data_IF_010005972590
#
_entry.id   IF_010005972590
#
_cell.length_a   1.000
_cell.length_b   1.000
_cell.length_c   1.000
_cell.angle_alpha   90.00
_cell.angle_beta   90.00
_cell.angle_gamma   90.00
#
_symmetry.space_group_name_H-M   'P 1'
#
loop_
_entity.id
_entity.type
_entity.pdbx_description
1 polymer ?
#
# COMPACT_ATOMS: atom_id res chain seq x y z
N UNK A 1 9.41 0.20 6.20
CA UNK A 1 7.86 -0.22 6.01
C UNK A 1 7.19 0.83 6.09
N UNK A 2 6.01 0.77 4.93
CA UNK A 2 5.84 2.20 3.79
C UNK A 2 4.44 2.40 5.22
N UNK A 3 5.14 3.61 5.81
CA UNK A 3 4.22 4.57 6.97
C UNK A 3 4.13 6.08 6.30
N UNK A 4 3.63 5.75 5.30
CA UNK A 4 3.26 7.18 4.75
C UNK A 4 3.16 7.15 3.33
N UNK A 5 2.17 7.48 2.53
CA UNK A 5 1.59 7.92 1.05
C UNK A 5 0.70 9.25 0.82
N UNK A 6 0.98 8.95 -0.45
CA UNK A 6 -0.17 10.53 -1.07
C UNK A 6 -0.92 9.69 -1.97
N UNK A 7 -2.05 10.42 -1.93
CA UNK A 7 -3.12 10.24 -3.04
C UNK A 7 -3.63 11.54 -3.63
N UNK A 8 -3.28 11.71 -4.87
CA UNK A 8 -3.04 13.15 -5.20
C UNK A 8 -3.81 12.85 -6.76
N UNK A 9 -4.27 11.71 -7.31
CA UNK A 9 -5.15 11.37 -8.30
C UNK A 9 -6.64 12.07 -8.11
N UNK A 10 -6.90 12.59 -8.86
CA UNK A 10 -8.82 13.28 -8.81
C UNK A 10 -9.57 11.92 -8.27
N UNK A 11 -10.58 12.10 -8.33
CA UNK A 11 -11.65 11.38 -7.74
C UNK A 11 -11.71 10.34 -9.40
N UNK A 12 -12.10 11.18 -10.61
CA UNK A 12 -12.11 11.15 -12.21
C UNK A 12 -10.79 9.85 -12.29
N UNK A 13 -9.97 10.25 -11.53
CA UNK A 13 -8.95 9.29 -12.34
C UNK A 13 -8.90 8.25 -11.54
N UNK A 14 -9.10 8.09 -10.44
CA UNK A 14 -9.20 6.85 -9.84
C UNK A 14 -10.49 6.07 -10.02
N UNK A 15 -11.63 6.73 -10.63
CA UNK A 15 -12.77 6.38 -11.29
C UNK A 15 -12.20 5.70 -11.98
N UNK A 16 -11.76 6.02 -13.16
CA UNK A 16 -10.83 5.29 -14.52
C UNK A 16 -9.96 4.61 -14.42
N UNK A 17 -9.01 4.57 -12.90
CA UNK A 17 -8.33 3.56 -13.03
C UNK A 17 -8.42 2.67 -12.29
N UNK A 18 -9.57 2.17 -12.15
CA UNK A 18 -10.38 1.18 -11.37
C UNK A 18 -11.56 0.79 -11.48
N UNK A 19 -12.28 1.55 -12.55
CA UNK A 19 -13.40 0.73 -12.83
C UNK A 19 -15.07 1.07 -12.09
N UNK A 20 -14.74 2.67 -11.44
CA UNK A 20 -15.64 2.62 -10.25
C UNK A 20 -16.28 3.53 -10.84
N UNK A 21 -17.54 4.65 -11.00
CA UNK A 21 -18.29 5.53 -10.88
C UNK A 21 -18.75 5.74 -9.96
N UNK A 22 -18.99 7.35 -9.80
CA UNK A 22 -19.38 7.59 -8.95
C UNK A 22 -18.92 8.01 -6.98
N UNK A 23 -17.55 7.83 -7.41
CA UNK A 23 -17.09 7.96 -6.11
C UNK A 23 -17.03 9.33 -5.32
N UNK A 24 -17.29 9.39 -4.09
CA UNK A 24 -17.76 10.85 -3.29
C UNK A 24 -16.12 12.05 -3.77
N UNK A 25 -16.17 12.94 -4.03
CA UNK A 25 -15.35 14.19 -3.80
C UNK A 25 -14.60 13.97 -2.79
N UNK A 26 -13.24 13.78 -3.64
CA UNK A 26 -12.20 14.17 -1.69
C UNK A 26 -10.96 14.66 -2.82
N UNK A 27 -10.37 15.91 -1.99
CA UNK A 27 -9.03 16.59 -2.53
C UNK A 27 -7.72 15.91 -2.07
N UNK A 28 -7.18 15.84 -2.99
CA UNK A 28 -5.80 15.27 -3.31
C UNK A 28 -4.81 15.61 -1.68
N UNK A 29 -4.41 14.38 -1.16
CA UNK A 29 -4.01 13.96 -0.32
C UNK A 29 -2.12 14.03 0.28
N UNK A 30 -1.58 14.67 0.32
CA UNK A 30 0.02 14.70 -0.23
C UNK A 30 0.85 13.78 1.19
N UNK A 31 0.17 13.60 2.46
CA UNK A 31 0.91 12.68 3.53
C UNK A 31 0.08 12.46 4.39
N UNK A 32 -0.50 11.40 3.69
CA UNK A 32 -1.60 10.27 4.47
C UNK A 32 -0.71 9.36 5.72
N UNK A 33 -0.87 9.58 6.75
CA UNK A 33 -0.23 8.98 8.09
C UNK A 33 -1.35 7.75 8.56
N UNK A 34 -0.80 6.72 9.38
CA UNK A 34 -1.17 5.48 10.09
C UNK A 34 -2.36 5.91 11.05
N UNK A 35 -3.80 5.49 10.91
CA UNK A 35 -4.81 6.00 11.94
C UNK A 35 -6.02 6.83 11.24
N UNK A 36 -5.42 7.23 9.94
CA UNK A 36 -6.16 8.28 8.92
C UNK A 36 -7.35 7.36 8.46
N UNK A 37 -7.88 8.11 7.73
CA UNK A 37 -8.82 7.18 7.28
C UNK A 37 -8.00 7.44 5.61
N UNK A 38 -8.61 6.09 4.73
CA UNK A 38 -7.84 6.17 3.58
C UNK A 38 -8.69 5.25 2.00
N UNK A 39 -8.82 5.50 0.92
CA UNK A 39 -9.63 5.11 0.33
C UNK A 39 -9.15 3.68 0.49
N UNK A 40 -10.63 2.36 0.08
CA UNK A 40 -9.87 1.13 0.01
C UNK A 40 -10.93 1.21 -1.43
N UNK A 41 -10.65 0.13 -2.00
CA UNK A 41 -11.42 -0.27 -3.14
C UNK A 41 -11.54 -1.97 -3.18
N UNK A 42 -12.98 -2.37 -3.13
CA UNK A 42 -13.30 -3.54 -2.95
C UNK A 42 -14.04 -4.08 -3.74
N UNK A 43 -14.43 -5.88 -3.80
CA UNK A 43 -15.49 -5.82 -4.98
C UNK A 43 -17.22 -5.70 -4.28
N UNK A 44 -17.96 -5.62 -5.28
CA UNK A 44 -19.63 -5.43 -4.80
C UNK A 44 -20.12 -6.01 -4.01
N UNK A 45 -19.50 -7.51 -4.17
CA UNK A 45 -20.22 -8.59 -3.96
C UNK A 45 -19.99 -8.54 -2.54
N UNK A 46 -18.67 -8.57 -2.04
CA UNK A 46 -18.04 -8.67 -0.69
C UNK A 46 -19.18 -7.30 0.14
N UNK A 47 -19.49 -6.27 0.19
CA UNK A 47 -20.36 -5.50 0.71
C UNK A 47 -21.83 -5.55 0.21
N UNK A 48 -22.43 -6.43 -0.27
CA UNK A 48 -23.60 -6.27 -0.66
C UNK A 48 -23.99 -7.73 -0.97
N UNK A 49 -23.23 -9.04 -0.51
CA UNK A 49 -23.53 -10.30 -0.78
C UNK A 49 -24.21 -10.73 -2.06
N UNK A 50 -23.85 -10.02 -3.26
CA UNK A 50 -24.24 -10.37 -4.65
C UNK A 50 -24.13 -9.11 -5.66
N UNK A 51 -23.94 -7.96 -5.35
CA UNK A 51 -23.47 -6.96 -6.64
C UNK A 51 -22.19 -7.20 -7.66
N UNK A 52 -22.30 -6.49 -8.76
CA UNK A 52 -21.02 -6.94 -9.54
C UNK A 52 -20.38 -5.38 -9.35
N UNK A 53 -18.96 -5.61 -9.99
CA UNK A 53 -17.95 -4.35 -9.80
C UNK A 53 -17.71 -4.05 -8.67
N UNK A 54 -17.30 -3.02 -8.63
CA UNK A 54 -16.22 -2.38 -7.69
C UNK A 54 -16.38 -0.97 -6.71
N UNK A 55 -16.67 -1.07 -5.46
CA UNK A 55 -16.91 0.01 -4.68
C UNK A 55 -15.56 0.50 -4.09
N UNK A 56 -15.80 1.84 -3.94
CA UNK A 56 -15.24 2.62 -2.99
C UNK A 56 -15.19 3.17 -1.28
N UNK A 57 -14.57 2.50 -0.66
CA UNK A 57 -14.89 2.94 0.51
C UNK A 57 -14.06 4.08 1.72
N UNK A 58 -13.90 4.60 2.34
CA UNK A 58 -12.88 4.91 3.43
C UNK A 58 -13.00 4.52 4.74
N UNK A 59 -11.98 3.77 4.64
CA UNK A 59 -11.57 2.68 6.22
C UNK A 59 -10.54 3.21 6.62
N UNK A 60 -10.39 3.48 8.32
CA UNK A 60 -9.40 3.29 8.78
C UNK A 60 -7.79 2.84 8.68
N UNK A 61 -7.23 3.53 8.34
CA UNK A 61 -5.78 3.25 8.12
C UNK A 61 -4.72 2.40 9.50
N UNK A 62 -5.45 0.89 9.46
CA UNK A 62 -4.88 0.61 10.91
C UNK A 62 -5.66 -0.70 11.21
N UNK A 63 -5.89 -1.61 11.06
CA UNK A 63 -6.46 -3.21 10.67
C UNK A 63 -6.91 -3.47 12.47
N UNK A 64 -7.83 -3.91 13.05
CA UNK A 64 -8.21 -3.80 14.35
C UNK A 64 -9.15 -5.79 13.67
N UNK A 65 -8.32 -6.09 14.29
CA UNK A 65 -8.90 -7.57 14.36
C UNK A 65 -10.03 -7.95 14.70
N UNK A 66 -11.21 -8.56 14.26
CA UNK A 66 -12.64 -8.68 14.69
C UNK A 66 -12.84 -8.87 16.48
N UNK A 67 -11.64 -9.81 16.56
CA UNK A 67 -11.79 -10.71 18.04
C UNK A 67 -11.33 -9.99 19.05
N UNK A 68 -10.71 -8.35 18.69
CA UNK A 68 -10.58 -7.75 20.03
C UNK A 68 -11.78 -7.20 20.36
N UNK A 69 -11.44 -6.72 21.81
CA UNK A 69 -12.67 -6.14 22.63
C UNK A 69 -12.59 -4.55 22.49
N UNK A 70 -11.10 -4.23 22.89
CA UNK A 70 -11.23 -2.71 23.12
C UNK A 70 -10.06 -2.31 22.28
N UNK A 71 -10.40 -1.38 21.54
CA UNK A 71 -9.68 -0.99 19.66
C UNK A 71 -8.70 -0.05 20.56
N UNK A 72 -8.42 0.70 21.87
CA UNK A 72 -7.88 1.85 21.94
C UNK A 72 -6.47 0.74 22.71
N UNK A 73 -6.44 -0.47 23.30
CA UNK A 73 -5.72 -0.88 23.87
C UNK A 73 -5.03 -1.80 22.73
N UNK A 74 -4.70 -2.10 21.84
CA UNK A 74 -4.54 -2.61 20.59
C UNK A 74 -3.34 -2.06 19.74
N UNK A 75 -2.93 -2.56 19.24
CA UNK A 75 -1.15 -2.45 18.58
C UNK A 75 -2.10 -2.09 17.26
N UNK A 76 -1.62 -0.77 16.42
CA UNK A 76 -1.72 -0.39 15.32
C UNK A 76 -1.11 -0.91 14.05
N UNK A 77 -1.89 -1.94 13.64
CA UNK A 77 -1.28 -2.40 12.13
C UNK A 77 -1.86 -2.17 11.29
N UNK A 78 -1.22 -1.39 10.66
CA UNK A 78 -1.29 -0.60 9.48
C UNK A 78 -0.50 -0.79 8.11
N UNK A 79 0.35 -2.12 8.27
CA UNK A 79 1.06 -3.29 7.64
C UNK A 79 0.56 -4.73 8.05
N UNK A 80 0.63 -5.41 6.75
CA UNK A 80 0.91 -6.90 7.16
C UNK A 80 1.78 -7.55 6.31
N UNK A 81 2.67 -8.28 6.46
CA UNK A 81 3.91 -9.05 5.71
C UNK A 81 3.00 -10.52 4.91
N UNK A 82 2.74 -10.15 3.62
CA UNK A 82 2.09 -10.87 2.87
C UNK A 82 2.49 -12.44 2.81
N UNK A 83 4.11 -12.39 3.22
CA UNK A 83 4.22 -13.84 3.45
C UNK A 83 3.67 -14.71 4.41
N UNK A 84 3.25 -14.25 5.43
CA UNK A 84 2.34 -14.58 6.51
C UNK A 84 0.86 -14.50 6.88
N UNK A 85 0.89 -13.27 5.89
CA UNK A 85 -0.35 -12.45 6.47
C UNK A 85 -1.81 -13.71 6.03
N UNK A 86 -1.53 -14.92 5.28
CA UNK A 86 -2.69 -15.80 4.93
C UNK A 86 -2.96 -16.62 6.41
N UNK A 87 -1.86 -16.53 7.38
CA UNK A 87 -1.67 -17.38 8.41
C UNK A 87 -1.80 -16.74 9.94
N UNK A 88 -1.54 -15.67 9.92
CA UNK A 88 -1.70 -14.90 11.01
C UNK A 88 -2.94 -14.09 11.40
N UNK A 89 -3.31 -14.91 12.68
CA UNK A 89 -4.41 -14.63 12.89
C UNK A 89 -5.13 -13.51 13.06
N UNK A 90 -4.31 -12.75 13.01
CA UNK A 90 -4.86 -10.85 12.82
C UNK A 90 -5.56 -10.81 11.60
N UNK A 91 -5.12 -11.09 10.71
CA UNK A 91 -5.12 -10.76 8.99
C UNK A 91 -5.91 -11.74 8.01
N UNK A 92 -5.63 -13.19 8.87
CA UNK A 92 -6.08 -14.72 7.90
C UNK A 92 -7.74 -14.72 7.38
N UNK A 93 -8.28 -14.05 8.43
CA UNK A 93 -9.97 -13.93 8.03
C UNK A 93 -10.14 -12.40 6.59
N UNK A 94 -9.20 -11.69 6.98
CA UNK A 94 -9.20 -11.09 6.07
C UNK A 94 -8.49 -11.17 4.30
N UNK A 95 -7.31 -11.85 4.62
CA UNK A 95 -6.42 -12.49 3.84
C UNK A 95 -7.96 -13.42 2.32
N UNK A 96 -8.35 -14.08 3.28
CA UNK A 96 -9.60 -15.05 3.03
C UNK A 96 -11.11 -14.37 2.04
N UNK A 97 -11.72 -13.19 2.89
CA UNK A 97 -13.37 -12.84 2.70
C UNK A 97 -13.04 -11.40 2.35
N UNK A 98 -11.72 -10.38 2.55
CA UNK A 98 -11.79 -8.76 2.51
C UNK A 98 -10.83 -8.27 1.94
N UNK A 99 -10.28 -8.87 0.93
CA UNK A 99 -8.87 -8.17 -0.15
C UNK A 99 -9.43 -7.10 -0.78
N UNK A 100 -8.34 -6.29 -0.50
CA UNK A 100 -8.59 -4.70 -1.40
C UNK A 100 -7.79 -4.20 -2.36
N UNK A 101 -7.68 -3.01 -3.11
CA UNK A 101 -6.86 -2.43 -3.49
C UNK A 101 -6.69 -0.88 -2.92
N UNK A 102 -5.54 -0.60 -2.50
CA UNK A 102 -5.39 0.68 -2.00
C UNK A 102 -4.96 1.74 -3.16
N UNK A 103 -5.41 2.85 -3.45
CA UNK A 103 -5.08 3.52 -4.48
C UNK A 103 -3.70 4.74 -4.06
N UNK A 104 -2.59 4.90 -4.28
CA UNK A 104 -1.86 5.96 -4.49
C UNK A 104 -1.50 6.41 -5.55
N UNK A 105 -0.97 7.90 -4.91
CA UNK A 105 0.39 8.42 -6.72
C UNK A 105 1.62 8.16 -5.89
N UNK A 106 1.76 7.32 -5.14
CA UNK A 106 3.35 7.12 -4.44
C UNK A 106 3.40 6.68 -3.26
N UNK A 107 4.61 6.73 -2.55
CA UNK A 107 4.80 6.55 -0.69
C UNK A 107 6.17 7.20 -0.32
N UNK A 108 5.88 7.25 0.75
CA UNK A 108 7.53 8.12 1.32
C UNK A 108 8.47 6.87 2.04
N UNK A 109 9.57 6.70 2.04
CA UNK A 109 10.47 5.96 2.88
C UNK A 109 11.63 6.91 3.18
N UNK A 110 12.10 6.36 4.67
CA UNK A 110 13.27 6.99 4.83
C UNK A 110 14.31 6.30 4.98
N UNK A 111 15.40 6.65 4.32
CA UNK A 111 16.88 5.93 3.91
C UNK A 111 17.70 6.73 4.97
N UNK A 112 18.09 5.77 5.96
CA UNK A 112 19.34 6.14 6.38
C UNK A 112 20.99 5.50 6.43
N UNK A 113 21.71 6.63 6.43
CA UNK A 113 23.26 6.50 5.64
C UNK A 113 24.03 6.80 7.21
N UNK A 114 23.89 5.69 8.16
CA UNK A 114 24.54 5.65 9.26
C UNK A 114 23.85 5.29 10.35
N UNK A 115 23.99 4.79 11.58
CA UNK A 115 23.27 4.57 12.89
C UNK A 115 22.79 6.22 13.58
N UNK A 116 23.66 7.26 13.37
CA UNK A 116 23.64 8.69 13.99
C UNK A 116 23.28 9.17 12.75
N UNK A 117 22.76 9.06 11.43
CA UNK A 117 22.93 10.03 10.64
C UNK A 117 21.00 10.69 10.73
N UNK A 118 20.77 12.09 10.07
CA UNK A 118 19.33 12.03 10.38
C UNK A 118 18.55 11.53 8.79
N UNK A 119 17.45 10.49 9.09
CA UNK A 119 17.31 9.89 7.78
C UNK A 119 16.74 10.63 6.64
N UNK A 120 16.90 10.42 5.39
CA UNK A 120 16.65 11.34 3.84
C UNK A 120 15.46 10.46 4.01
N UNK A 121 14.18 11.50 3.92
CA UNK A 121 12.92 10.71 3.23
C UNK A 121 13.30 10.79 1.65
N UNK A 122 12.38 9.74 0.80
CA UNK A 122 12.11 10.04 -0.97
C UNK A 122 10.97 9.84 -0.60
N UNK A 123 10.52 10.26 -1.54
CA UNK A 123 8.73 10.23 -2.64
C UNK A 123 8.99 9.53 -3.41
N UNK A 124 8.61 8.60 -3.71
CA UNK A 124 8.73 6.93 -4.15
C UNK A 124 7.05 7.10 -4.94
N UNK A 125 7.51 6.93 -6.46
CA UNK A 125 6.24 6.78 -7.29
C UNK A 125 6.41 6.25 -8.67
N UNK A 126 5.60 5.62 -9.16
CA UNK A 126 5.58 4.85 -10.61
C UNK A 126 6.30 6.17 -11.69
N UNK A 127 7.12 5.03 -12.50
CA UNK A 127 8.70 6.38 -12.98
C UNK A 127 7.25 6.61 -14.05
N UNK A 128 6.34 6.01 -14.54
CA UNK A 128 5.23 6.59 -16.15
C UNK A 128 4.32 7.32 -14.93
N UNK A 129 4.21 7.86 -13.75
CA UNK A 129 2.96 8.82 -13.33
C UNK A 129 1.91 7.67 -12.87
N UNK A 130 0.87 8.05 -12.89
CA UNK A 130 -0.97 7.29 -13.18
C UNK A 130 -1.12 7.04 -11.47
N UNK A 131 -2.02 6.40 -11.26
CA UNK A 131 -2.29 5.57 -9.81
C UNK A 131 -1.92 4.42 -10.02
N UNK A 132 -1.28 3.91 -8.41
CA UNK A 132 -0.76 2.34 -8.42
C UNK A 132 -1.91 2.24 -7.31
N UNK A 133 -2.10 0.68 -7.19
CA UNK A 133 -2.75 -0.05 -6.28
C UNK A 133 -1.88 -0.69 -5.46
N UNK A 134 -1.74 -0.51 -4.16
CA UNK A 134 -1.43 -1.44 -2.76
C UNK A 134 -2.64 -2.40 -3.13
N UNK A 135 -1.79 -3.87 -2.34
CA UNK A 135 -2.78 -4.73 -2.21
C UNK A 135 -3.42 -4.26 -0.82
N UNK A 136 -4.10 -4.67 -0.11
CA UNK A 136 -4.60 -4.11 1.28
C UNK A 136 -5.76 -5.34 1.74
N UNK A 137 -6.17 -5.45 2.77
CA UNK A 137 -6.80 -6.36 3.32
C UNK A 137 -8.02 -5.42 4.45
N UNK A 138 -9.16 -5.65 4.22
CA UNK A 138 -10.22 -4.96 5.32
C UNK A 138 -10.49 -5.66 6.00
N UNK A 139 -11.02 -4.99 7.44
CA UNK A 139 -11.73 -6.16 8.77
C UNK A 139 -12.64 -4.82 9.07
N UNK A 140 -13.85 -4.95 8.72
CA UNK A 140 -15.12 -4.64 9.95
C UNK A 140 -14.91 -4.92 11.23
N UNK A 141 -14.96 -4.14 12.12
CA UNK A 141 -14.81 -4.52 13.37
C UNK A 141 -16.12 -3.76 14.00
N UNK A 142 -16.76 -4.55 15.43
CA UNK A 142 -17.52 -4.02 15.66
C UNK A 142 -17.30 -3.93 17.38
N UNK A 143 -17.40 -2.85 18.17
CA UNK A 143 -17.25 -2.87 19.46
C UNK A 143 -18.44 -3.23 19.93
N UNK A 144 -18.20 -3.46 21.49
CA UNK A 144 -19.28 -3.68 22.61
C UNK A 144 -20.47 -3.16 22.78
N UNK A 145 -19.70 -1.19 22.21
CA UNK A 145 -20.70 -0.56 22.54
C UNK A 145 -21.77 -0.59 21.24
N UNK A 146 -21.06 -1.64 20.63
CA UNK A 146 -22.20 -1.01 19.03
C UNK A 146 -21.71 -0.18 17.84
N UNK A 147 -20.74 0.34 18.26
CA UNK A 147 -19.32 1.30 17.44
C UNK A 147 -19.07 0.04 16.22
N UNK A 148 -19.51 0.88 15.04
CA UNK A 148 -18.43 -0.51 13.83
C UNK A 148 -17.61 0.59 13.31
N UNK A 149 -16.64 0.32 12.72
CA UNK A 149 -15.48 0.65 12.13
C UNK A 149 -14.93 -0.20 11.35
N UNK A 150 -15.26 0.15 9.60
CA UNK A 150 -13.84 -0.40 8.73
C UNK A 150 -12.65 -0.30 8.89
N UNK A 151 -11.80 -1.28 9.34
CA UNK A 151 -10.68 -1.03 9.59
C UNK A 151 -9.24 -1.62 8.31
N UNK A 152 -8.18 -1.51 7.97
CA UNK A 152 -7.37 -1.99 6.96
C UNK A 152 -5.92 -1.76 6.94
N UNK A 153 -5.30 -2.45 6.43
CA UNK A 153 -4.24 -2.86 6.46
C UNK A 153 -3.54 -2.37 4.76
N UNK A 154 -2.19 -2.02 4.37
CA UNK A 154 -1.74 -2.43 3.57
C UNK A 154 -0.86 -4.16 3.54
N UNK A 155 -0.57 -4.61 2.55
CA UNK A 155 0.61 -5.92 2.47
C UNK A 155 2.22 -5.30 1.71
N UNK A 156 2.86 -5.82 3.10
CA UNK A 156 4.07 -5.30 2.20
C UNK A 156 4.73 -6.81 1.80
N UNK A 157 5.67 -6.23 1.27
CA UNK A 157 6.54 -7.72 0.67
C UNK A 157 7.92 -7.22 0.63
N UNK A 158 9.23 -7.92 0.37
CA UNK A 158 10.51 -8.07 -0.02
C UNK A 158 10.65 -6.36 -0.88
N UNK A 159 11.59 -5.43 -0.39
CA UNK A 159 11.77 -4.35 -1.61
C UNK A 159 13.03 -4.96 -2.90
N UNK A 160 12.63 -4.30 -3.75
CA UNK A 160 13.22 -4.81 -5.23
C UNK A 160 13.72 -3.33 -5.94
N UNK A 161 15.04 -3.35 -6.82
CA UNK A 161 15.30 -2.03 -7.08
C UNK A 161 15.57 -0.89 -6.67
N UNK A 162 15.60 0.37 -6.74
CA UNK A 162 15.95 1.27 -6.29
C UNK A 162 15.33 1.63 -4.80
N UNK A 163 14.25 0.73 -4.37
CA UNK A 163 13.59 0.72 -2.63
C UNK A 163 14.43 -0.20 -1.72
N UNK A 164 15.00 -1.44 -2.54
CA UNK A 164 16.07 -1.93 -1.87
C UNK A 164 17.23 -1.37 -1.10
N UNK A 165 17.66 0.09 -1.97
CA UNK A 165 18.91 1.04 -1.36
C UNK A 165 18.05 1.66 -0.25
N UNK A 166 16.92 1.81 -0.06
CA UNK A 166 16.01 2.67 0.94
C UNK A 166 15.73 1.83 2.29
N UNK A 167 14.91 1.04 1.75
CA UNK A 167 14.52 0.39 2.96
C UNK A 167 14.02 -1.12 2.42
N UNK A 168 13.96 -2.59 3.69
CA UNK A 168 14.38 -4.07 3.36
C UNK A 168 12.88 -4.70 2.74
N UNK A 169 11.64 -3.05 2.61
CA UNK A 169 10.00 -3.89 3.10
C UNK A 169 9.60 -2.86 1.95
N UNK A 170 8.79 -2.79 0.31
CA UNK A 170 8.04 -2.28 -0.06
C UNK A 170 7.03 -2.51 -0.22
N UNK A 171 5.71 -1.62 -0.69
CA UNK A 171 3.97 -1.88 -0.35
C UNK A 171 4.06 -2.85 -2.09
N UNK A 172 2.90 -4.21 -1.46
CA UNK A 172 2.90 -5.00 -2.48
C UNK A 172 2.28 -4.25 -3.11
N UNK A 173 2.23 -4.23 -4.66
CA UNK A 173 1.49 -3.30 -6.10
C UNK A 173 0.97 -4.55 -7.16
N UNK A 174 -0.61 -4.17 -7.02
CA UNK A 174 -1.50 -5.61 -7.60
C UNK A 174 -1.36 -4.79 -9.48
N UNK A 175 -1.29 -5.37 -10.37
CA UNK A 175 -1.46 -5.00 -11.44
C UNK A 175 -3.01 -4.57 -11.94
N UNK A 176 -3.10 -3.48 -12.57
CA UNK A 176 -4.63 -3.30 -13.24
C UNK A 176 -5.00 -4.84 -13.96
N UNK A 177 -4.53 -5.53 -14.71
CA UNK A 177 -4.78 -7.10 -15.50
C UNK A 177 -5.44 -7.65 -14.12
N UNK A 178 -4.75 -8.11 -12.78
CA UNK A 178 -5.26 -8.90 -11.78
C UNK A 178 -6.29 -8.26 -10.89
N UNK A 179 -6.35 -7.36 -11.27
CA UNK A 179 -7.37 -6.19 -9.93
C UNK A 179 -8.48 -7.35 -9.41
N UNK A 180 -9.38 -7.70 -10.61
CA UNK A 180 -10.36 -8.79 -10.54
C UNK A 180 -10.26 -9.76 -9.73
N UNK A 181 -9.15 -10.72 -10.45
CA UNK A 181 -8.38 -11.89 -9.32
C UNK A 181 -8.32 -11.74 -7.71
N UNK A 182 -7.61 -10.65 -7.94
CA UNK A 182 -7.17 -10.39 -6.99
C UNK A 182 -8.40 -10.35 -5.56
N UNK A 183 -9.56 -9.37 -6.16
CA UNK A 183 -10.61 -9.11 -5.21
C UNK A 183 -11.47 -9.85 -5.15
N UNK A 184 -11.78 -10.76 -6.27
CA UNK A 184 -12.85 -12.16 -6.18
C UNK A 184 -12.00 -13.14 -5.11
N UNK A 185 -12.30 -12.87 -3.65
CA UNK A 185 -12.59 -13.61 -2.52
C UNK A 185 -13.85 -14.96 -2.44
N UNK A 186 -14.22 -15.21 -3.53
CA UNK A 186 -15.44 -15.84 -3.48
C UNK A 186 -14.51 -17.65 -3.98
N UNK A 187 -13.85 -16.90 -5.23
CA UNK A 187 -13.57 -18.14 -6.61
C UNK A 187 -12.26 -18.61 -6.12
N UNK A 188 -11.25 -17.10 -5.17
CA UNK A 188 -9.89 -17.38 -5.27
C UNK A 188 -9.69 -17.53 -3.90
N UNK A 189 -8.94 -18.70 -3.08
CA UNK A 189 -8.17 -18.78 -2.17
C UNK A 189 -7.17 -18.23 -1.63
N UNK A 190 -6.68 -17.87 -1.11
CA UNK A 190 -4.88 -16.83 -0.53
C UNK A 190 -3.89 -17.46 -1.26
N UNK A 191 -4.06 -18.98 -1.59
CA UNK A 191 -2.89 -19.64 -2.16
C UNK A 191 -2.82 -19.44 -3.46
N UNK A 192 -4.17 -19.25 -4.08
CA UNK A 192 -4.57 -19.16 -5.49
C UNK A 192 -3.82 -17.52 -5.89
N UNK A 193 -3.71 -16.89 -5.33
CA UNK A 193 -3.17 -15.39 -5.85
C UNK A 193 -2.21 -14.76 -5.17
N UNK A 194 -1.37 -15.71 -4.55
CA UNK A 194 -0.20 -15.90 -3.55
C UNK A 194 1.04 -15.25 -4.99
N UNK A 195 1.21 -15.80 -6.23
CA UNK A 195 1.93 -14.90 -6.93
C UNK A 195 1.86 -13.44 -7.80
N UNK A 196 0.65 -12.57 -6.84
CA UNK A 196 0.36 -11.50 -7.21
C UNK A 196 1.08 -10.75 -5.91
N UNK A 197 1.34 -11.12 -5.13
CA UNK A 197 2.23 -10.65 -3.68
C UNK A 197 3.54 -10.63 -4.20
N UNK A 198 4.35 -10.63 -4.95
CA UNK A 198 5.36 -10.48 -5.51
C UNK A 198 5.97 -8.93 -4.98
N UNK A 199 7.22 -8.73 -4.95
CA UNK A 199 7.73 -7.45 -5.12
C UNK A 199 7.33 -6.78 -6.81
N UNK A 200 7.43 -5.65 -6.74
CA UNK A 200 7.17 -4.84 -8.26
C UNK A 200 8.34 -4.84 -8.85
N UNK A 201 8.68 -4.70 -10.30
CA UNK A 201 9.56 -4.94 -10.97
C UNK A 201 10.61 -4.15 -10.67
N UNK A 202 12.09 -4.26 -10.48
CA UNK A 202 12.51 -3.19 -10.15
C UNK A 202 13.05 -1.72 -10.92
N UNK A 203 12.22 -1.81 -12.07
CA UNK A 203 12.28 -0.23 -12.68
C UNK A 203 10.93 0.31 -12.63
N UNK A 204 9.54 -0.61 -11.63
CA UNK A 204 8.80 -0.02 -11.82
C UNK A 204 8.60 1.26 -10.86
N UNK A 205 9.55 1.96 -10.15
CA UNK A 205 9.87 2.96 -9.32
C UNK A 205 10.81 3.71 -9.61
N UNK A 206 10.45 5.14 -9.35
CA UNK A 206 11.72 6.17 -9.19
C UNK A 206 11.41 6.87 -7.56
N UNK A 207 12.85 7.19 -7.04
CA UNK A 207 12.81 8.11 -5.50
C UNK A 207 13.49 8.88 -5.72
N UNK A 208 12.58 9.93 -5.47
CA UNK A 208 12.95 11.15 -5.24
C UNK A 208 12.99 11.86 -4.05
N UNK A 209 14.29 12.31 -3.49
CA UNK A 209 14.91 12.89 -2.18
C UNK A 209 13.68 14.47 -2.03
N UNK A 210 12.96 13.98 -0.45
CA UNK A 210 12.47 15.08 -0.23
C UNK A 210 13.03 15.97 1.11
N UNK A 211 12.17 16.91 1.03
CA UNK A 211 12.18 17.26 2.80
C UNK A 211 11.85 16.92 3.66
N UNK A 212 12.69 17.21 4.48
CA UNK A 212 12.23 16.59 6.03
C UNK A 212 11.07 16.92 6.68
N UNK A 213 10.00 17.67 6.20
CA UNK A 213 9.03 18.23 6.52
C UNK A 213 8.26 17.37 6.55
N UNK A 214 8.03 16.22 5.67
CA UNK A 214 7.09 15.05 5.07
C UNK A 214 6.72 14.14 6.32
N UNK A 215 7.92 14.16 7.25
CA UNK A 215 7.96 13.47 8.72
C UNK A 215 6.66 13.85 9.39
N UNK A 216 6.62 15.30 9.95
CA UNK A 216 5.49 15.36 10.64
C UNK A 216 4.39 15.26 10.00
N UNK A 217 3.60 14.64 10.45
CA UNK A 217 2.38 14.08 10.03
C UNK A 217 1.46 15.14 10.00
N UNK A 218 1.27 16.67 10.33
CA UNK A 218 0.18 17.20 10.20
C UNK A 218 0.98 18.59 8.84
N UNK A 219 1.87 17.90 8.35
CA UNK A 219 2.24 18.86 7.15
C UNK A 219 1.38 18.62 5.87
N UNK A 220 0.41 18.84 5.01
CA UNK A 220 -0.08 18.41 4.19
C UNK A 220 -0.11 18.55 2.75
N UNK A 221 0.89 19.85 2.50
CA UNK A 221 1.35 20.55 1.33
C UNK A 221 1.64 19.53 0.18
N UNK A 222 1.01 20.04 -0.92
CA UNK A 222 2.12 19.80 -2.75
C UNK A 222 3.71 19.97 -2.47
N UNK A 223 4.14 20.87 -1.42
CA UNK A 223 5.47 21.09 -1.19
C UNK A 223 6.20 19.71 -0.86
N UNK A 224 5.21 19.02 -0.12
CA UNK A 224 6.13 17.59 0.44
C UNK A 224 6.82 16.63 -0.67
N UNK A 225 6.41 16.95 -1.49
CA UNK A 225 6.69 15.95 -2.83
C UNK A 225 8.00 16.37 -3.95
N UNK A 226 8.03 17.54 -3.67
CA UNK A 226 8.96 18.42 -4.75
C UNK A 226 10.28 17.87 -4.01
N UNK A 227 10.83 17.87 -5.08
CA UNK A 227 12.47 17.13 -5.21
C UNK A 227 13.37 18.68 -5.00
N UNK A 228 14.30 17.43 -4.00
CA UNK A 228 15.40 18.79 -3.28
C UNK A 228 16.66 18.27 -3.85
N UNK A 229 16.74 17.18 -5.08
CA UNK A 229 17.89 16.53 -5.77
C UNK A 229 17.50 15.62 -6.79
N UNK A 230 18.45 15.20 -7.27
CA UNK A 230 18.32 14.42 -8.15
C UNK A 230 17.82 13.05 -8.06
N UNK A 231 16.93 12.36 -8.39
CA UNK A 231 16.61 10.90 -8.15
C UNK A 231 18.04 10.22 -7.81
N UNK A 232 17.31 8.83 -6.98
CA UNK A 232 18.50 8.28 -6.50
C UNK A 232 18.34 7.20 -7.70
N UNK A 233 19.60 7.05 -8.02
CA UNK A 233 19.92 5.73 -8.86
C UNK A 233 20.23 4.20 -8.32
N UNK A 234 19.69 3.70 -8.74
CA UNK A 234 20.11 2.29 -8.46
C UNK A 234 21.33 1.83 -8.86
N UNK A 235 22.59 1.38 -8.23
CA UNK A 235 23.54 0.70 -8.59
C UNK A 235 23.29 -0.03 -9.56
N UNK A 236 23.41 -0.81 -10.69
CA UNK A 236 23.54 -1.66 -11.75
C UNK A 236 23.66 -3.32 -10.38
N UNK A 237 22.69 -4.33 -10.73
CA UNK A 237 22.91 -5.04 -10.17
C UNK A 237 24.36 -6.07 -10.26
N UNK A 238 25.44 -6.03 -9.75
CA UNK A 238 26.72 -6.12 -9.42
C UNK A 238 25.96 -7.89 -10.42
N UNK A 239 26.41 -7.72 -11.99
CA UNK A 239 26.24 -8.90 -12.49
C UNK A 239 27.63 -9.77 -11.89
N UNK A 240 27.46 -10.74 -11.14
CA UNK A 240 28.70 -11.33 -10.36
C UNK A 240 29.48 -11.56 -11.42
N UNK A 241 30.67 -11.78 -11.54
CA UNK A 241 31.71 -12.26 -12.45
C UNK A 241 31.86 -12.92 -13.74
N UNK A 242 31.11 -12.02 -14.91
CA UNK A 242 30.79 -13.16 -16.03
C UNK A 242 31.69 -14.42 -16.25
N UNK A 243 31.23 -15.39 -15.98
CA UNK A 243 32.03 -16.82 -15.34
C UNK A 243 32.75 -16.69 -17.16
N UNK A 244 33.93 -16.42 -17.29
CA UNK A 244 34.87 -16.60 -18.58
C UNK A 244 35.22 -18.27 -18.29
N UNK A 245 34.76 -18.79 -18.12
CA UNK A 245 35.70 -19.88 -18.59
C UNK A 245 35.78 -20.70 -19.71
N UNK A 246 37.07 -20.19 -20.33
CA UNK A 246 37.87 -20.53 -21.23
C UNK A 246 37.54 -22.21 -21.30
N UNK A 247 37.00 -22.44 -22.59
CA UNK A 247 37.46 -23.78 -23.69
C UNK A 247 36.45 -23.52 -24.67
#
# INVERSE_FOLDING_TARGET
>A
MCGRFGLIATPDEVGEAFDITGIDPFPPRYNIAPSQPILMIVSASELTGGGEGRNALLVRWGLIPAWVKDAREFSLLFNARSETAAEKPAFRGSMRHFRTLVPASGFFEWRRTGEKAAAQPYWIRPRHGGVIAFAGLMSPWLGADGTEIDTGTILTTASSGVIAHIHERSPVVIAPADYERWLDCRNYEPREVADLLAPPPADFFEALPVSKAVSNARNMGADLIEPIGPALEGEPEDEGPGQMDLF
#
